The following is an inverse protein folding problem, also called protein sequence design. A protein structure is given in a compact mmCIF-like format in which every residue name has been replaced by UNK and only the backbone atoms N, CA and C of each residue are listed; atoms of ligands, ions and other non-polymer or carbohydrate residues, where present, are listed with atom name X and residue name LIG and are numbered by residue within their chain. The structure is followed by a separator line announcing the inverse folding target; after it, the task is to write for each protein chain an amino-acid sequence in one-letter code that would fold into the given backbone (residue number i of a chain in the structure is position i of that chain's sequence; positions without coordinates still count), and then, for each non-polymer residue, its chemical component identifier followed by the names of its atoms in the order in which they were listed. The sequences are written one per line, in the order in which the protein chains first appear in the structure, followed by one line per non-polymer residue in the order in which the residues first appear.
data_IF_290500960001
#
_entry.id   IF_290500960001
#
_cell.length_a   1.000
_cell.length_b   1.000
_cell.length_c   1.000
_cell.angle_alpha   90.00
_cell.angle_beta   90.00
_cell.angle_gamma   90.00
#
_symmetry.space_group_name_H-M   'P 1'
#
loop_
_entity.id
_entity.type
_entity.pdbx_description
1 polymer ?
#
# COMPACT_ATOMS: atom_id res chain seq x y z
N UNK A 1 -5.05 -15.62 1.58
CA UNK A 1 -4.11 -15.19 0.39
C UNK A 1 -4.73 -13.94 0.05
N UNK A 2 -3.78 -13.00 -0.62
CA UNK A 2 -3.91 -11.69 -1.55
C UNK A 2 -2.85 -11.29 -2.50
N UNK A 3 -3.50 -10.61 -3.56
CA UNK A 3 -2.99 -10.18 -4.69
C UNK A 3 -2.57 -8.81 -4.95
N UNK A 4 -1.61 -8.22 -5.16
CA UNK A 4 -1.58 -6.87 -5.34
C UNK A 4 -0.49 -6.73 -7.10
N UNK A 5 -1.58 -5.68 -7.53
CA UNK A 5 -0.94 -5.35 -8.89
C UNK A 5 -0.46 -3.99 -8.64
N UNK A 6 0.71 -3.54 -9.54
CA UNK A 6 1.29 -2.45 -9.57
C UNK A 6 0.88 -1.60 -10.76
N UNK A 7 -0.66 -0.27 -10.21
CA UNK A 7 -0.67 0.04 -11.93
C UNK A 7 -0.32 1.74 -11.46
N UNK A 8 0.66 2.17 -10.98
CA UNK A 8 1.27 2.88 -11.43
C UNK A 8 2.12 2.62 -12.34
N UNK A 9 2.90 4.02 -12.94
CA UNK A 9 4.05 4.46 -13.98
C UNK A 9 5.62 4.00 -13.57
N UNK A 10 5.53 3.88 -12.06
CA UNK A 10 6.95 3.58 -10.93
C UNK A 10 6.97 2.04 -10.85
N UNK A 11 8.08 1.77 -10.21
CA UNK A 11 8.12 0.94 -9.43
C UNK A 11 8.53 0.89 -7.75
N UNK A 12 7.51 0.15 -7.49
CA UNK A 12 7.44 0.25 -5.98
C UNK A 12 7.64 -0.99 -5.28
N UNK A 13 8.38 -0.92 -3.79
CA UNK A 13 9.28 -2.06 -3.28
C UNK A 13 9.04 -1.89 -1.60
N UNK A 14 9.11 -2.75 -0.49
CA UNK A 14 8.91 -2.70 0.41
C UNK A 14 8.01 -2.71 0.79
N UNK A 15 6.46 -2.97 0.25
CA UNK A 15 5.18 -2.61 1.07
C UNK A 15 5.35 -3.51 2.20
N UNK A 16 4.74 -3.06 3.16
CA UNK A 16 3.92 -3.70 4.47
C UNK A 16 2.90 -3.99 4.39
N UNK A 17 2.11 -4.96 4.96
CA UNK A 17 0.78 -5.70 5.18
C UNK A 17 0.66 -5.71 6.75
N UNK A 18 -0.83 -5.32 7.13
CA UNK A 18 -1.29 -5.45 8.04
C UNK A 18 -2.43 -5.73 8.00
N UNK A 19 -2.79 -7.15 8.43
CA UNK A 19 -4.07 -7.48 8.65
C UNK A 19 -4.47 -7.83 10.19
N UNK A 20 -5.48 -7.68 10.32
CA UNK A 20 -6.34 -7.59 11.66
C UNK A 20 -7.85 -8.20 11.42
N UNK A 21 -7.92 -9.07 12.11
CA UNK A 21 -9.31 -9.61 12.71
C UNK A 21 -9.97 -9.24 13.74
N UNK A 22 -11.48 -9.54 13.52
CA UNK A 22 -12.48 -9.47 14.42
C UNK A 22 -13.40 -10.40 14.68
N UNK A 23 -14.05 -10.54 15.80
CA UNK A 23 -15.32 -11.39 15.56
C UNK A 23 -16.74 -10.71 15.20
N UNK A 24 -17.27 -11.67 15.64
CA UNK A 24 -18.76 -11.54 14.82
C UNK A 24 -19.70 -10.09 15.61
N UNK A 25 -19.14 -9.44 16.85
CA UNK A 25 -19.25 -8.45 17.68
C UNK A 25 -18.43 -7.18 17.33
N UNK A 26 -17.35 -7.76 16.24
CA UNK A 26 -16.43 -6.62 16.15
C UNK A 26 -15.55 -6.00 17.40
N UNK A 27 -15.05 -7.31 18.33
CA UNK A 27 -14.07 -7.30 18.67
C UNK A 27 -12.97 -7.09 18.20
N UNK A 28 -11.58 -7.04 17.81
CA UNK A 28 -10.79 -7.42 17.83
C UNK A 28 -10.06 -8.68 18.41
N UNK A 29 -9.35 -9.89 17.52
CA UNK A 29 -9.19 -11.11 17.47
C UNK A 29 -7.44 -10.80 17.78
N UNK A 30 -7.25 -10.60 16.44
CA UNK A 30 -6.04 -11.50 16.18
C UNK A 30 -5.08 -9.95 15.22
N UNK A 31 -3.50 -10.01 15.07
CA UNK A 31 -3.22 -9.45 13.92
C UNK A 31 -2.17 -10.30 13.33
N UNK A 32 -1.91 -9.86 11.66
CA UNK A 32 -0.52 -10.54 11.08
C UNK A 32 -0.29 -9.67 10.25
N UNK A 33 1.00 -9.30 10.08
CA UNK A 33 1.66 -7.83 9.52
C UNK A 33 3.20 -8.85 8.80
N UNK A 34 3.29 -8.27 7.88
CA UNK A 34 4.38 -8.79 7.12
C UNK A 34 4.88 -8.06 5.96
N UNK A 35 5.52 -8.12 5.26
CA UNK A 35 6.18 -7.77 4.00
C UNK A 35 5.86 -8.33 2.42
N UNK A 36 5.80 -7.20 1.49
CA UNK A 36 6.10 -8.08 0.60
C UNK A 36 7.65 -8.00 -0.02
N UNK A 37 8.61 -8.85 -0.09
CA UNK A 37 9.53 -8.92 -0.22
C UNK A 37 10.49 -8.62 -2.16
N UNK A 38 8.97 -8.64 -2.72
CA UNK A 38 9.13 -8.20 -4.20
C UNK A 38 9.23 -7.06 -4.87
N UNK A 39 10.22 -6.10 -5.11
CA UNK A 39 9.98 -4.85 -5.92
C UNK A 39 8.80 -5.16 -7.30
N UNK A 40 8.09 -4.19 -7.28
CA UNK A 40 6.84 -4.80 -8.19
C UNK A 40 6.70 -3.37 -9.13
N UNK A 41 7.48 -4.12 -10.52
CA UNK A 41 7.85 -3.16 -11.73
C UNK A 41 5.98 -2.78 -12.07
N UNK A 42 5.88 -1.48 -12.94
CA UNK A 42 4.76 -1.15 -13.85
C UNK A 42 3.82 -2.34 -13.88
N UNK A 43 2.70 -2.82 -13.93
CA UNK A 43 1.82 -3.49 -14.12
C UNK A 43 2.19 -5.32 -13.82
N UNK A 44 2.98 -5.24 -12.89
CA UNK A 44 3.94 -6.58 -12.23
C UNK A 44 2.53 -6.77 -11.10
N UNK A 45 2.48 -7.87 -11.18
CA UNK A 45 1.33 -8.55 -9.96
C UNK A 45 2.02 -9.57 -9.03
N UNK A 46 1.91 -9.78 -8.25
CA UNK A 46 2.35 -10.44 -6.70
C UNK A 46 1.41 -11.23 -6.27
N UNK A 47 1.47 -12.35 -5.69
CA UNK A 47 0.08 -13.11 -4.79
C UNK A 47 1.40 -13.29 -3.56
N UNK A 48 0.63 -12.47 -2.27
CA UNK A 48 1.08 -13.00 -1.13
C UNK A 48 0.15 -14.05 -0.23
N UNK A 49 0.92 -14.47 1.31
CA UNK A 49 -0.25 -15.15 1.86
C UNK A 49 0.30 -13.98 3.36
N UNK A 50 -0.75 -14.72 3.84
CA UNK A 50 -0.99 -13.89 5.12
C UNK A 50 -1.24 -14.93 6.38
N UNK A 51 -1.03 -15.42 7.55
CA UNK A 51 -1.33 -15.86 8.44
C UNK A 51 -2.98 -15.74 9.04
N UNK A 52 -3.75 -16.37 9.15
CA UNK A 52 -5.24 -16.38 9.29
C UNK A 52 -5.21 -17.89 10.82
N UNK A 53 -3.88 -18.67 10.90
CA UNK A 53 -4.52 -19.57 12.08
C UNK A 53 -3.94 -19.10 13.35
N UNK A 54 -3.97 -17.59 13.42
CA UNK A 54 -4.09 -17.16 14.98
C UNK A 54 -5.60 -16.06 15.25
N UNK A 55 -6.49 -16.70 13.85
CA UNK A 55 -7.62 -16.15 14.72
C UNK A 55 -8.46 -16.89 14.15
N UNK A 56 -9.41 -17.66 15.46
CA UNK A 56 -9.80 -18.68 15.44
C UNK A 56 -11.20 -18.65 14.74
N UNK A 57 -11.58 -18.34 14.01
CA UNK A 57 -13.27 -18.17 13.26
C UNK A 57 -13.20 -16.90 13.24
N UNK A 58 -12.53 -15.78 12.84
CA UNK A 58 -12.65 -13.94 12.44
C UNK A 58 -14.28 -14.53 11.61
N UNK A 59 -14.83 -13.31 11.89
CA UNK A 59 -16.46 -12.87 10.87
C UNK A 59 -15.76 -11.66 10.04
N UNK A 60 -15.05 -10.63 10.67
CA UNK A 60 -14.37 -9.54 9.29
C UNK A 60 -13.11 -10.01 9.39
N UNK A 61 -12.25 -9.26 8.30
CA UNK A 61 -10.67 -9.51 8.18
C UNK A 61 -10.62 -7.89 8.02
N UNK A 62 -9.84 -6.67 8.38
CA UNK A 62 -9.26 -5.33 7.39
C UNK A 62 -7.57 -5.56 6.90
N UNK A 63 -7.41 -5.57 5.63
CA UNK A 63 -6.60 -5.66 5.15
C UNK A 63 -5.98 -4.03 5.10
N UNK A 64 -4.59 -3.64 5.23
CA UNK A 64 -4.00 -2.39 5.19
C UNK A 64 -2.75 -2.27 4.26
N UNK A 65 -2.27 -1.61 3.61
CA UNK A 65 -1.02 -1.89 3.01
C UNK A 65 -0.04 -0.56 3.71
N UNK A 66 1.12 -0.35 4.06
CA UNK A 66 1.68 0.76 4.24
C UNK A 66 3.16 0.92 3.48
N UNK A 67 3.12 2.11 2.87
CA UNK A 67 4.07 2.53 2.04
C UNK A 67 5.20 3.06 2.79
N UNK A 68 6.54 2.94 2.59
CA UNK A 68 7.51 3.53 3.59
C UNK A 68 7.54 5.14 3.22
N UNK A 69 8.02 6.04 4.56
CA UNK A 69 8.32 7.23 3.88
C UNK A 69 9.27 7.36 2.66
N UNK A 70 10.69 6.79 3.32
CA UNK A 70 11.48 6.36 2.42
C UNK A 70 11.45 5.78 0.51
N UNK A 71 10.08 5.20 0.60
CA UNK A 71 9.82 4.81 -0.71
C UNK A 71 9.17 5.93 -1.40
N UNK A 72 8.25 6.45 -0.87
CA UNK A 72 7.50 7.99 -1.29
C UNK A 72 8.36 8.83 -1.62
N UNK A 73 9.88 9.24 -0.67
CA UNK A 73 10.28 10.21 -0.92
C UNK A 73 11.45 9.87 -1.95
N UNK A 74 11.54 8.09 -2.23
CA UNK A 74 12.66 8.07 -3.74
C UNK A 74 11.64 8.30 -4.95
N UNK A 75 10.52 7.89 -4.78
CA UNK A 75 9.60 8.29 -5.98
C UNK A 75 9.59 9.85 -6.03
N UNK A 76 9.24 10.62 -5.11
CA UNK A 76 9.44 11.99 -5.38
C UNK A 76 10.43 12.89 -6.57
N UNK A 77 11.56 12.38 -5.55
CA UNK A 77 13.12 12.06 -6.01
C UNK A 77 13.47 12.31 -7.36
N UNK A 78 12.57 11.18 -7.61
CA UNK A 78 13.03 10.50 -9.60
C UNK A 78 11.91 11.41 -10.44
N UNK A 79 11.02 11.99 -9.73
CA UNK A 79 10.38 12.76 -10.71
C UNK A 79 11.33 13.77 -11.35
N UNK A 80 11.82 14.31 -12.07
CA UNK A 80 12.34 15.87 -12.73
C UNK A 80 11.60 16.89 -11.95
N UNK A 81 12.20 17.98 -11.15
CA UNK A 81 11.51 18.94 -11.15
C UNK A 81 12.14 20.36 -12.07
N UNK A 82 11.31 20.97 -12.82
CA UNK A 82 11.53 21.91 -13.68
C UNK A 82 11.64 23.26 -13.00
N UNK A 83 10.93 22.96 -11.43
CA UNK A 83 10.14 24.92 -10.96
C UNK A 83 9.16 25.24 -11.44
N UNK A 84 8.42 24.84 -12.66
CA UNK A 84 7.37 25.62 -12.82
C UNK A 84 5.87 24.58 -11.61
N UNK A 85 6.06 23.71 -11.50
CA UNK A 85 5.29 22.77 -10.57
C UNK A 85 4.08 23.31 -9.27
N UNK A 86 4.70 24.41 -8.74
CA UNK A 86 3.81 25.13 -7.92
C UNK A 86 3.11 26.18 -8.73
N UNK A 87 3.51 26.92 -9.69
CA UNK A 87 2.52 27.61 -10.66
C UNK A 87 1.94 26.81 -11.52
N UNK A 88 2.08 25.50 -11.94
CA UNK A 88 1.33 24.78 -12.61
C UNK A 88 -0.29 24.39 -11.83
N UNK A 89 0.14 23.95 -10.41
CA UNK A 89 -0.23 23.65 -9.57
C UNK A 89 -1.84 25.09 -8.99
N UNK A 90 -0.94 26.04 -8.94
CA UNK A 90 -1.85 27.07 -8.68
C UNK A 90 -2.58 27.81 -10.08
N UNK A 91 -2.57 27.13 -11.03
CA UNK A 91 -3.67 27.01 -12.25
C UNK A 91 -4.45 26.26 -12.06
N UNK A 92 -4.12 24.96 -12.11
CA UNK A 92 -4.88 23.73 -11.96
C UNK A 92 -5.89 24.12 -10.71
N UNK A 93 -5.90 24.92 -9.98
CA UNK A 93 -6.80 25.15 -8.76
C UNK A 93 -7.60 26.49 -9.09
N UNK A 94 -7.16 27.06 -9.65
CA UNK A 94 -8.40 28.17 -10.43
C UNK A 94 -9.59 27.55 -11.45
N UNK A 95 -9.08 26.63 -11.80
CA UNK A 95 -10.20 26.08 -13.73
C UNK A 95 -10.64 25.22 -12.78
N UNK A 96 -10.57 25.14 -11.32
CA UNK A 96 -11.96 24.08 -10.36
C UNK A 96 -13.11 25.12 -10.08
#
# INVERSE_FOLDING_TARGET
EGRVVNNLDYSISGVKYHVNYYDRKGDFMAEDNGSISKTLYPGEKYNFTFWSSNAKYPNTASLRLDFSDNMVLKIIKEQTYTGKEFQEYLKRQKTK
#
